data_IF_835840990089
#
_entry.id   IF_835840990089
#
_cell.length_a   1.000
_cell.length_b   1.000
_cell.length_c   1.000
_cell.angle_alpha   90.00
_cell.angle_beta   90.00
_cell.angle_gamma   90.00
#
_symmetry.space_group_name_H-M   'P 1'
#
loop_
_entity.id
_entity.type
_entity.pdbx_description
1 polymer ?
#
# COMPACT_ATOMS: atom_id res chain seq x y z
N UNK A 1 9.85 -5.60 11.71
CA UNK A 1 8.76 -5.18 10.90
C UNK A 1 7.58 -4.09 11.34
N UNK A 2 8.00 -3.20 10.30
CA UNK A 2 7.10 -1.95 11.09
C UNK A 2 6.25 -1.39 10.37
N UNK A 3 5.39 -2.18 9.77
CA UNK A 3 4.04 -1.57 9.15
C UNK A 3 3.25 -2.82 9.05
N UNK A 4 1.83 -2.53 10.14
CA UNK A 4 1.08 -3.56 10.03
C UNK A 4 -0.48 -2.55 9.21
N UNK A 5 -1.25 -3.97 8.71
CA UNK A 5 -2.58 -3.31 7.83
C UNK A 5 -4.03 -4.23 8.43
N UNK A 6 -4.87 -3.16 8.65
CA UNK A 6 -6.19 -3.68 9.05
C UNK A 6 -6.77 -3.80 7.34
N UNK A 7 -7.11 -5.01 6.74
CA UNK A 7 -8.07 -4.94 5.43
C UNK A 7 -9.16 -4.37 5.73
N UNK A 8 -9.64 -3.14 4.64
CA UNK A 8 -11.10 -3.19 4.58
C UNK A 8 -11.51 -3.88 3.30
N UNK A 9 -12.59 -5.07 3.40
CA UNK A 9 -12.84 -5.81 2.38
C UNK A 9 -13.73 -5.10 1.43
N UNK A 10 -13.19 -5.22 0.30
CA UNK A 10 -13.87 -4.92 -1.08
C UNK A 10 -14.63 -5.81 -2.04
N UNK A 11 -15.74 -5.64 -2.78
CA UNK A 11 -15.53 -6.49 -3.65
C UNK A 11 -15.13 -6.59 -5.14
N UNK A 12 -13.83 -5.93 -5.17
CA UNK A 12 -13.05 -5.92 -6.82
C UNK A 12 -11.96 -6.72 -6.76
N UNK A 13 -11.63 -7.36 -7.60
CA UNK A 13 -10.65 -8.38 -7.12
C UNK A 13 -9.19 -7.67 -7.22
N UNK A 14 -9.41 -6.24 -7.73
CA UNK A 14 -7.47 -5.82 -7.95
C UNK A 14 -7.36 -4.53 -7.15
N UNK A 15 -8.52 -4.36 -6.45
CA UNK A 15 -9.12 -3.16 -5.12
C UNK A 15 -8.58 -3.58 -3.51
N UNK A 16 -7.76 -3.77 -3.53
CA UNK A 16 -6.73 -3.18 -2.15
C UNK A 16 -6.86 -2.00 -0.91
N UNK A 17 -7.51 -2.48 0.10
CA UNK A 17 -7.67 -1.04 1.03
C UNK A 17 -7.33 -1.51 2.15
N UNK A 18 -6.67 -0.57 3.00
CA UNK A 18 -5.96 -0.73 4.24
C UNK A 18 -6.08 0.04 5.06
N UNK A 19 -6.17 -0.12 6.11
CA UNK A 19 -5.48 1.42 7.27
C UNK A 19 -4.40 0.71 7.63
N UNK A 20 -3.29 1.75 7.72
CA UNK A 20 -1.70 1.42 8.14
C UNK A 20 -1.62 1.69 9.67
N UNK A 21 -0.78 1.04 10.23
CA UNK A 21 -0.74 0.92 11.74
C UNK A 21 1.29 0.92 11.21
N UNK A 22 1.87 1.88 12.28
CA UNK A 22 3.27 0.90 13.33
C UNK A 22 3.06 -0.15 13.90
N UNK A 23 3.35 -1.06 14.29
CA UNK A 23 3.88 -1.93 14.91
C UNK A 23 4.28 -1.70 16.24
N UNK A 24 3.95 -2.01 16.98
CA UNK A 24 4.09 -1.96 18.59
C UNK A 24 3.86 -3.39 18.91
N UNK A 25 4.62 -3.97 20.13
CA UNK A 25 4.27 -5.19 20.46
C UNK A 25 2.92 -5.38 21.52
N UNK A 26 2.14 -4.80 21.66
CA UNK A 26 0.91 -4.15 22.02
C UNK A 26 -0.13 -3.57 20.67
N UNK A 27 -0.78 -4.32 20.02
CA UNK A 27 -1.71 -4.05 19.35
C UNK A 27 -3.29 -3.92 20.07
N UNK A 28 -3.75 -2.51 20.66
CA UNK A 28 -4.87 -1.93 21.60
C UNK A 28 -5.30 -1.60 20.34
N UNK A 29 -6.13 -2.87 19.35
CA UNK A 29 -7.21 -2.33 18.65
C UNK A 29 -8.51 -1.47 18.80
N UNK A 30 -7.93 0.03 18.66
CA UNK A 30 -8.68 1.11 18.97
C UNK A 30 -8.11 2.21 19.53
N UNK A 31 -7.02 1.98 19.68
CA UNK A 31 -6.16 3.47 19.97
C UNK A 31 -5.39 4.25 18.89
N UNK A 32 -5.84 5.02 18.71
CA UNK A 32 -5.44 5.72 16.74
C UNK A 32 -3.74 6.49 17.45
N UNK A 33 -2.65 6.18 18.37
CA UNK A 33 -1.85 6.69 18.58
C UNK A 33 -0.73 5.87 17.12
N UNK A 34 -1.10 4.54 17.11
CA UNK A 34 -0.37 4.09 16.19
C UNK A 34 -0.50 4.04 14.64
N UNK A 35 -1.87 4.83 14.44
CA UNK A 35 -2.37 5.12 13.27
C UNK A 35 -1.36 5.84 11.95
N UNK A 36 -1.20 5.21 11.13
CA UNK A 36 -0.26 5.97 9.78
C UNK A 36 -1.12 6.72 9.05
N UNK A 37 -1.86 6.20 7.93
CA UNK A 37 -2.39 6.27 7.03
C UNK A 37 -3.68 4.88 6.50
N UNK A 38 -4.14 5.88 5.60
CA UNK A 38 -4.88 4.80 4.37
C UNK A 38 -4.32 4.80 3.60
N UNK A 39 -4.25 3.78 2.98
CA UNK A 39 -3.56 2.61 2.06
C UNK A 39 -4.64 2.22 1.35
N UNK A 40 -4.94 3.13 -0.27
CA UNK A 40 -5.57 2.29 -1.37
C UNK A 40 -5.04 1.79 -2.55
N UNK A 41 -4.89 0.13 -2.83
CA UNK A 41 -3.90 -0.05 -3.55
C UNK A 41 -4.66 -0.62 -5.28
N UNK A 42 -4.51 -0.32 -6.26
CA UNK A 42 -4.72 -1.02 -7.21
C UNK A 42 -3.80 -1.51 -8.20
N UNK A 43 -3.68 -2.73 -8.83
CA UNK A 43 -3.01 -3.73 -9.88
C UNK A 43 -3.92 -3.39 -11.29
N UNK A 44 -2.85 -2.72 -11.80
CA UNK A 44 -3.07 -2.68 -13.65
C UNK A 44 -2.83 -4.32 -13.19
N UNK A 45 -3.33 -5.40 -13.90
CA UNK A 45 -2.76 -6.38 -14.92
C UNK A 45 -2.34 -6.24 -16.19
N UNK A 46 -1.46 -6.38 -16.97
CA UNK A 46 -1.93 -6.75 -18.60
C UNK A 46 -2.69 -7.58 -19.19
N UNK A 47 -2.66 -6.59 -20.20
CA UNK A 47 -4.01 -7.32 -20.84
C UNK A 47 -2.78 -8.23 -21.60
N UNK A 48 -3.25 -9.59 -21.68
CA UNK A 48 -2.26 -10.67 -22.20
C UNK A 48 -1.95 -10.40 -23.71
N UNK A 49 -3.06 -9.57 -24.66
CA UNK A 49 -2.32 -9.67 -25.96
C UNK A 49 -1.20 -8.40 -26.15
N UNK A 50 -0.62 -8.03 -25.22
CA UNK A 50 0.51 -7.15 -24.88
C UNK A 50 1.80 -7.90 -24.68
N UNK A 51 1.64 -8.91 -24.08
CA UNK A 51 2.43 -9.58 -23.48
C UNK A 51 3.59 -9.87 -24.43
N UNK A 52 5.25 -9.59 -24.53
CA UNK A 52 6.01 -10.02 -25.87
C UNK A 52 6.05 -9.16 -26.72
N UNK A 53 5.36 -7.39 -26.64
CA UNK A 53 5.61 -6.17 -27.41
C UNK A 53 6.32 -5.46 -26.36
N UNK A 54 7.42 -5.72 -25.78
CA UNK A 54 7.65 -4.80 -24.81
C UNK A 54 7.30 -4.37 -23.76
N UNK A 55 6.36 -5.15 -23.69
CA UNK A 55 5.54 -4.42 -22.56
C UNK A 55 5.21 -6.01 -21.19
N UNK A 56 5.87 -6.74 -20.35
CA UNK A 56 6.15 -7.41 -19.60
C UNK A 56 5.19 -7.51 -18.22
N UNK A 57 5.30 -6.42 -17.95
CA UNK A 57 4.91 -6.12 -16.72
C UNK A 57 3.51 -5.31 -16.01
N UNK A 58 2.84 -6.13 -14.84
CA UNK A 58 1.66 -5.09 -14.56
C UNK A 58 2.45 -4.50 -13.52
N UNK A 59 1.36 -2.92 -13.29
CA UNK A 59 1.61 -2.09 -12.44
C UNK A 59 0.73 -1.81 -11.60
N UNK A 60 1.28 -1.43 -10.35
CA UNK A 60 0.91 -1.30 -8.91
C UNK A 60 0.52 0.28 -8.49
N UNK A 61 -0.37 0.77 -8.52
CA UNK A 61 -0.45 2.38 -8.09
C UNK A 61 -0.65 2.01 -5.99
N UNK A 62 -0.32 2.09 -5.29
CA UNK A 62 -0.43 2.78 -4.32
C UNK A 62 -0.97 4.22 -3.92
N UNK A 63 -2.01 4.61 -3.20
CA UNK A 63 -2.77 5.75 -3.19
C UNK A 63 -2.91 5.95 -1.67
N UNK A 64 -2.12 6.63 -1.13
CA UNK A 64 -1.73 7.32 0.48
C UNK A 64 -2.48 8.67 0.93
N UNK A 65 -3.52 8.00 1.48
CA UNK A 65 -4.36 8.94 1.97
C UNK A 65 -4.42 9.47 3.94
N UNK A 66 -5.05 10.46 4.35
CA UNK A 66 -5.08 10.70 5.63
C UNK A 66 -3.63 11.01 6.62
N UNK A 67 -2.70 11.06 5.72
CA UNK A 67 -1.51 10.91 6.50
C UNK A 67 -1.73 10.95 8.08
N UNK A 68 -1.10 10.33 9.36
CA UNK A 68 -1.15 11.29 10.35
C UNK A 68 0.24 11.71 10.70
N UNK A 69 -0.39 13.38 10.93
CA UNK A 69 1.16 14.30 10.87
C UNK A 69 1.72 13.74 12.47
N UNK A 70 1.11 13.04 13.41
CA UNK A 70 2.04 13.09 14.56
C UNK A 70 3.07 12.46 14.80
N UNK A 71 3.29 11.64 13.81
CA UNK A 71 4.00 10.76 13.40
C UNK A 71 5.36 11.11 12.83
N UNK A 72 6.57 11.05 13.59
CA UNK A 72 7.85 11.32 13.05
C UNK A 72 8.66 10.10 12.28
N UNK A 73 7.84 10.05 10.92
CA UNK A 73 8.51 9.25 9.81
C UNK A 73 8.54 10.21 8.53
N UNK A 74 9.37 10.56 7.79
CA UNK A 74 9.51 11.60 6.78
C UNK A 74 8.23 10.60 5.26
N UNK A 75 8.03 11.33 4.39
CA UNK A 75 7.31 10.53 3.28
C UNK A 75 8.01 9.50 2.65
N UNK A 76 9.17 9.81 2.63
CA UNK A 76 10.58 8.92 1.45
C UNK A 76 10.20 7.36 2.59
N UNK A 77 10.47 7.62 3.62
CA UNK A 77 10.42 6.59 4.72
C UNK A 77 9.31 5.64 4.36
N UNK A 78 7.94 6.50 4.23
CA UNK A 78 6.45 6.07 4.53
C UNK A 78 6.39 5.13 3.06
N UNK A 79 7.05 5.78 1.99
CA UNK A 79 7.30 5.62 0.57
C UNK A 79 7.48 4.04 0.28
N UNK A 80 9.17 3.58 0.73
CA UNK A 80 9.68 2.42 1.12
C UNK A 80 9.06 1.90 2.15
N UNK A 81 8.04 1.87 2.46
CA UNK A 81 7.55 0.93 3.82
C UNK A 81 6.04 0.64 3.09
N UNK A 82 5.68 1.21 2.63
CA UNK A 82 4.64 0.51 1.56
C UNK A 82 4.80 -0.13 0.73
N UNK A 83 5.80 0.26 -0.04
CA UNK A 83 6.07 -0.69 -1.24
C UNK A 83 6.49 -2.28 -0.77
N UNK A 84 7.60 -2.38 0.75
CA UNK A 84 7.34 -3.04 1.34
C UNK A 84 6.11 -3.89 1.63
N UNK A 85 5.06 -3.56 2.26
CA UNK A 85 4.17 -3.83 2.48
C UNK A 85 2.82 -4.82 1.48
N UNK A 86 2.90 -4.07 0.52
CA UNK A 86 2.94 -4.33 -0.48
C UNK A 86 2.87 -5.65 -0.75
N UNK A 87 4.46 -5.62 -0.99
CA UNK A 87 4.93 -7.04 -2.04
C UNK A 87 4.65 -8.23 -1.09
N UNK A 88 4.28 -7.86 0.61
CA UNK A 88 4.21 -9.07 1.46
C UNK A 88 3.34 -9.85 1.95
N UNK A 89 2.57 -8.38 2.06
CA UNK A 89 1.39 -8.60 3.27
C UNK A 89 0.14 -9.32 1.67
N UNK A 90 -0.10 -8.34 0.41
CA UNK A 90 -0.97 -8.43 -0.51
C UNK A 90 -1.01 -9.66 -0.93
N UNK A 91 -2.27 -10.55 -1.20
CA UNK A 91 -2.17 -11.95 -1.23
C UNK A 91 -1.77 -11.80 -3.29
N UNK A 92 -1.53 -12.84 -3.75
CA UNK A 92 -0.99 -12.97 -5.37
C UNK A 92 -0.91 -11.63 -5.90
N UNK A 93 0.35 -10.51 -5.34
CA UNK A 93 -0.05 -9.92 -6.07
C UNK A 93 1.23 -9.91 -7.26
N UNK A 94 2.35 -10.19 -6.59
CA UNK A 94 3.32 -10.75 -7.56
C UNK A 94 3.76 -9.86 -8.95
N UNK A 95 3.89 -8.58 -8.04
CA UNK A 95 5.04 -7.30 -8.56
C UNK A 95 6.39 -7.01 -8.25
N UNK A 96 7.19 -6.73 -9.40
CA UNK A 96 8.25 -6.12 -8.31
C UNK A 96 7.87 -4.90 -7.57
N UNK A 97 9.09 -4.66 -6.77
CA UNK A 97 8.63 -3.25 -5.92
C UNK A 97 8.76 -1.86 -6.74
N UNK A 98 9.56 -1.99 -7.52
CA UNK A 98 9.79 -0.97 -9.17
C UNK A 98 8.60 -0.61 -9.79
N UNK A 99 7.97 -1.63 -9.74
CA UNK A 99 6.34 -1.69 -10.83
C UNK A 99 5.24 -0.81 -9.96
N UNK A 100 5.57 -0.47 -8.68
CA UNK A 100 4.80 0.12 -8.10
C UNK A 100 4.99 1.52 -7.42
N UNK A 101 4.07 2.15 -8.08
CA UNK A 101 3.93 3.42 -8.05
C UNK A 101 3.19 4.09 -6.70
N UNK A 102 4.03 5.00 -5.54
CA UNK A 102 3.04 5.38 -4.53
C UNK A 102 2.90 6.91 -4.82
N UNK A 103 1.64 7.08 -4.41
CA UNK A 103 0.88 8.25 -4.95
C UNK A 103 0.60 9.27 -3.17
N UNK A 104 1.19 10.19 -2.98
CA UNK A 104 0.92 11.11 -2.18
C UNK A 104 -0.54 11.61 -2.00
N UNK A 105 -1.85 11.35 -1.58
CA UNK A 105 -2.93 12.37 -1.72
C UNK A 105 -3.09 13.89 -0.26
N UNK A 106 -2.62 14.76 -1.59
CA UNK A 106 -2.95 15.93 -0.31
C UNK A 106 -4.50 16.21 -0.59
N UNK A 107 -4.52 16.09 0.97
CA UNK A 107 -5.81 16.76 1.76
C UNK A 107 -5.62 18.15 1.43
N UNK A 108 -6.60 18.75 0.92
CA UNK A 108 -6.72 19.81 1.20
C UNK A 108 -7.42 20.28 2.38
#
# INVERSE_FOLDING_TARGET
MDFVGVEEIQPYENLYRYKIFKYDDIIEIGKNENYICDLKFIKLDINPIYKGKEIEESIGYAIVENINKNIDISLNKIEEKIKKFIIREIPLINLDERSINVIFSLNK
#
